data_IF_001241808060
#
_entry.id   IF_001241808060
#
_cell.length_a   1.000
_cell.length_b   1.000
_cell.length_c   1.000
_cell.angle_alpha   90.00
_cell.angle_beta   90.00
_cell.angle_gamma   90.00
#
_symmetry.space_group_name_H-M   'P 1'
#
loop_
_entity.id
_entity.type
_entity.pdbx_description
1 polymer ?
#
# COMPACT_ATOMS: atom_id res chain seq x y z
N UNK A 1 -1.51 15.55 12.30
CA UNK A 1 -1.78 14.00 13.10
C UNK A 1 -3.13 13.65 11.73
N UNK A 2 -3.32 12.11 11.89
CA UNK A 2 -4.47 11.64 11.02
C UNK A 2 -5.90 12.13 11.59
N UNK A 3 -6.18 12.14 12.97
CA UNK A 3 -7.47 12.81 13.13
C UNK A 3 -7.91 13.57 12.64
N UNK A 4 -7.06 15.23 12.33
CA UNK A 4 -7.22 16.59 11.86
C UNK A 4 -7.58 15.99 10.28
N UNK A 5 -8.16 14.91 9.54
CA UNK A 5 -8.33 14.65 8.35
C UNK A 5 -9.71 14.30 8.28
N UNK A 6 -9.84 13.58 9.06
CA UNK A 6 -11.30 12.86 9.06
C UNK A 6 -11.67 12.43 10.33
N UNK A 7 -11.48 12.92 11.78
CA UNK A 7 -11.53 12.54 12.83
C UNK A 7 -11.37 10.98 13.27
N UNK A 8 -10.38 10.46 12.78
CA UNK A 8 -10.37 8.65 12.65
C UNK A 8 -9.15 8.76 14.21
N UNK A 9 -9.83 8.28 15.09
CA UNK A 9 -8.85 7.97 16.25
C UNK A 9 -8.36 6.94 16.10
N UNK A 10 -6.72 7.60 16.58
CA UNK A 10 -5.75 6.01 16.88
C UNK A 10 -4.98 5.94 15.86
N UNK A 11 -5.31 6.55 14.67
CA UNK A 11 -4.46 5.99 13.29
C UNK A 11 -3.04 6.32 13.51
N UNK A 12 -2.23 5.18 13.30
CA UNK A 12 -0.91 5.20 13.16
C UNK A 12 0.04 5.38 11.66
N UNK A 13 -0.90 4.92 10.95
CA UNK A 13 0.01 4.84 9.41
C UNK A 13 -1.36 4.39 8.52
N UNK A 14 -1.37 4.86 7.46
CA UNK A 14 -2.07 4.13 6.19
C UNK A 14 -1.06 3.55 5.29
N UNK A 15 -1.36 1.65 5.40
CA UNK A 15 -0.81 1.33 4.36
C UNK A 15 -1.23 0.95 2.72
N UNK A 16 -0.64 0.67 1.91
CA UNK A 16 -1.58 0.85 0.28
C UNK A 16 0.46 -0.07 -0.62
N UNK A 17 -0.15 -0.59 -1.27
CA UNK A 17 0.38 -1.45 -1.96
C UNK A 17 0.88 -0.97 -3.21
N UNK A 18 1.77 -0.77 -4.06
CA UNK A 18 1.79 0.37 -5.35
C UNK A 18 3.11 -0.69 -6.38
N UNK A 19 2.47 -0.94 -7.63
CA UNK A 19 3.29 -1.48 -8.66
C UNK A 19 4.22 -0.44 -9.11
N UNK A 20 5.63 -0.78 -9.19
CA UNK A 20 6.40 -0.02 -9.28
C UNK A 20 6.87 -1.05 -11.10
N UNK A 21 6.67 -0.41 -12.45
CA UNK A 21 7.47 -0.97 -13.75
C UNK A 21 8.75 -1.00 -13.65
N UNK A 22 8.92 -2.76 -14.24
CA UNK A 22 10.44 -2.94 -14.04
C UNK A 22 10.36 -3.96 -15.60
N UNK A 23 11.55 -3.99 -16.36
CA UNK A 23 12.66 -4.13 -17.71
C UNK A 23 11.96 -5.40 -17.47
N UNK A 24 11.67 -5.91 -18.42
CA UNK A 24 11.23 -7.67 -18.78
C UNK A 24 12.54 -8.10 -18.32
N UNK A 25 12.06 -9.16 -17.49
CA UNK A 25 12.72 -10.54 -16.87
C UNK A 25 12.77 -11.25 -17.70
N UNK A 26 13.98 -11.89 -18.13
CA UNK A 26 14.09 -13.19 -18.76
C UNK A 26 14.53 -14.72 -17.95
N UNK A 27 14.01 -15.32 -18.02
CA UNK A 27 13.90 -16.20 -17.04
C UNK A 27 12.79 -17.43 -16.43
N UNK A 28 12.84 -18.71 -15.78
CA UNK A 28 11.79 -19.17 -15.61
C UNK A 28 10.60 -18.73 -14.87
N UNK A 29 10.54 -17.82 -13.87
CA UNK A 29 10.33 -17.01 -12.89
C UNK A 29 9.55 -15.36 -13.91
N UNK A 30 10.08 -15.42 -14.77
CA UNK A 30 9.14 -14.48 -15.68
C UNK A 30 7.18 -13.94 -15.25
N UNK A 31 6.93 -15.02 -14.91
CA UNK A 31 4.91 -15.01 -14.96
C UNK A 31 5.16 -14.29 -13.67
N UNK A 32 5.70 -14.54 -12.66
CA UNK A 32 5.26 -14.07 -11.09
C UNK A 32 5.85 -12.60 -11.37
N UNK A 33 6.49 -11.65 -12.08
CA UNK A 33 6.59 -10.12 -11.76
C UNK A 33 5.72 -9.66 -13.53
N UNK A 34 4.71 -10.55 -13.92
CA UNK A 34 3.46 -10.01 -14.70
C UNK A 34 2.74 -9.56 -13.13
N UNK A 35 2.08 -8.45 -13.10
CA UNK A 35 1.20 -8.27 -12.35
C UNK A 35 -0.36 -8.20 -13.12
N UNK A 36 -1.23 -8.02 -12.21
CA UNK A 36 -2.92 -8.42 -12.66
C UNK A 36 -3.03 -7.05 -13.93
N UNK A 37 -2.19 -6.24 -14.14
CA UNK A 37 -2.38 -4.88 -15.07
C UNK A 37 -1.74 -5.57 -16.33
N UNK A 38 -1.24 -6.47 -16.49
CA UNK A 38 -0.73 -7.40 -17.71
C UNK A 38 0.86 -6.09 -18.34
N UNK A 39 1.80 -5.91 -17.43
CA UNK A 39 3.24 -5.86 -17.19
C UNK A 39 4.16 -6.14 -16.10
N UNK A 40 5.24 -6.41 -16.28
CA UNK A 40 6.46 -6.36 -15.65
C UNK A 40 6.47 -5.49 -14.40
N UNK A 41 6.37 -5.97 -13.28
CA UNK A 41 6.59 -4.96 -11.71
C UNK A 41 6.82 -5.63 -10.86
N UNK A 42 7.30 -4.49 -9.91
CA UNK A 42 7.38 -5.23 -8.90
C UNK A 42 6.20 -4.43 -7.70
N UNK A 43 5.89 -5.66 -6.78
CA UNK A 43 5.10 -4.68 -5.71
C UNK A 43 5.80 -4.19 -4.67
N UNK A 44 5.11 -3.11 -4.03
CA UNK A 44 5.38 -2.43 -3.25
C UNK A 44 5.20 -1.77 -2.07
N UNK A 45 5.32 -2.27 -1.02
CA UNK A 45 4.12 -1.86 0.28
C UNK A 45 4.69 -0.79 0.79
N UNK A 46 3.73 0.20 1.16
CA UNK A 46 4.47 1.73 2.11
C UNK A 46 3.07 1.64 3.46
N UNK A 47 3.85 2.54 4.19
CA UNK A 47 2.80 3.08 5.03
C UNK A 47 3.76 4.23 5.20
N UNK A 48 2.70 5.21 4.95
CA UNK A 48 2.82 6.61 5.34
C UNK A 48 1.59 6.95 6.43
N UNK A 49 2.70 8.47 7.17
CA UNK A 49 1.87 9.11 8.08
C UNK A 49 1.31 9.87 7.04
N UNK A 50 0.54 10.49 8.36
CA UNK A 50 -0.30 12.05 7.96
C UNK A 50 0.31 13.14 7.01
N UNK A 51 1.92 13.66 7.64
CA UNK A 51 2.73 14.29 6.35
C UNK A 51 3.16 13.83 4.77
N UNK A 52 2.27 12.77 4.45
CA UNK A 52 2.78 12.00 3.73
C UNK A 52 4.11 11.64 3.47
N UNK A 53 4.92 11.26 4.51
CA UNK A 53 6.21 10.68 4.64
C UNK A 53 5.90 9.10 5.04
N UNK A 54 7.18 8.30 4.04
CA UNK A 54 7.10 7.38 4.40
C UNK A 54 7.58 6.61 5.50
N UNK A 55 6.89 5.70 6.12
CA UNK A 55 7.76 5.63 7.64
C UNK A 55 7.81 4.04 7.72
N UNK A 56 7.69 3.31 6.40
CA UNK A 56 8.30 1.86 6.03
C UNK A 56 7.99 1.81 4.70
N UNK A 57 8.96 0.30 4.05
CA UNK A 57 9.01 -0.23 2.49
C UNK A 57 9.48 -1.42 3.09
N UNK A 58 8.38 -1.91 2.07
CA UNK A 58 8.47 -3.61 1.90
C UNK A 58 8.55 -3.43 0.47
N UNK A 59 9.70 -3.72 -0.89
CA UNK A 59 10.17 -3.70 -1.70
C UNK A 59 10.67 -5.04 -2.36
N UNK A 60 10.79 -5.97 -2.11
CA UNK A 60 10.52 -7.45 -2.56
C UNK A 60 10.01 -8.87 -2.75
N UNK A 61 8.67 -7.99 -3.50
CA UNK A 61 7.61 -8.81 -3.84
C UNK A 61 7.54 -8.76 -5.38
N UNK A 62 7.07 -10.21 -6.24
CA UNK A 62 6.74 -9.65 -7.99
C UNK A 62 5.60 -9.48 -7.81
N UNK A 63 5.00 -8.72 -9.05
CA UNK A 63 3.97 -8.03 -9.55
C UNK A 63 2.66 -8.45 -9.03
N UNK A 64 2.87 -10.18 -9.14
CA UNK A 64 1.56 -11.02 -8.96
C UNK A 64 1.62 -10.96 -7.41
N UNK A 65 1.98 -10.28 -6.74
CA UNK A 65 2.30 -10.83 -4.71
C UNK A 65 0.83 -9.88 -4.99
N UNK A 66 0.28 -10.58 -4.01
CA UNK A 66 -1.39 -9.50 -3.51
C UNK A 66 -0.47 -8.98 -2.20
N UNK A 67 -1.35 -7.91 -2.01
CA UNK A 67 -0.50 -6.59 -0.79
C UNK A 67 -0.99 -7.56 0.50
N UNK A 68 -1.58 -8.72 0.63
CA UNK A 68 -1.92 -9.21 2.22
C UNK A 68 -1.12 -10.45 2.00
N UNK A 69 -0.50 -10.80 1.14
CA UNK A 69 0.60 -11.72 1.52
C UNK A 69 1.77 -11.34 1.33
N UNK A 70 2.26 -9.89 0.93
CA UNK A 70 3.50 -8.85 1.34
C UNK A 70 3.47 -8.55 2.95
N UNK A 71 2.43 -8.81 3.22
CA UNK A 71 1.87 -8.33 4.65
C UNK A 71 2.39 -9.37 5.85
N UNK A 72 1.75 -10.16 5.72
CA UNK A 72 2.19 -11.82 6.14
C UNK A 72 3.57 -12.06 6.29
N UNK A 73 4.29 -11.85 5.00
CA UNK A 73 5.65 -11.96 5.23
C UNK A 73 6.32 -10.55 5.34
N UNK A 74 6.14 -9.43 6.30
CA UNK A 74 7.09 -8.64 6.39
C UNK A 74 6.89 -8.35 8.32
N UNK A 75 7.85 -7.72 8.94
CA UNK A 75 7.70 -7.35 9.71
C UNK A 75 6.48 -6.40 10.44
N UNK A 76 5.91 -5.95 9.63
CA UNK A 76 5.00 -5.05 10.10
C UNK A 76 3.56 -6.34 10.99
N UNK A 77 3.36 -7.53 11.37
CA UNK A 77 2.66 -7.95 12.01
C UNK A 77 2.97 -7.85 13.44
N UNK A 78 4.02 -8.29 13.33
CA UNK A 78 5.26 -7.99 14.67
C UNK A 78 5.15 -6.72 15.36
N UNK A 79 5.58 -5.94 14.53
CA UNK A 79 5.63 -4.28 15.12
C UNK A 79 4.83 -3.62 15.33
N UNK A 80 3.35 -4.22 15.21
CA UNK A 80 2.00 -3.57 15.20
C UNK A 80 0.96 -4.23 16.52
N UNK A 81 1.76 -5.31 16.65
CA UNK A 81 1.13 -6.28 17.64
C UNK A 81 1.43 -5.87 19.25
N UNK A 82 2.17 -5.33 19.08
CA UNK A 82 2.93 -4.41 20.81
C UNK A 82 2.04 -2.67 20.57
N UNK A 83 1.61 -2.25 19.41
CA UNK A 83 1.34 -0.73 19.81
C UNK A 83 0.01 -0.38 19.93
N UNK A 84 -0.73 0.55 20.45
CA UNK A 84 -1.91 0.99 20.41
C UNK A 84 -2.51 1.72 19.70
N UNK A 85 -3.02 1.42 18.46
CA UNK A 85 -3.74 2.11 17.35
C UNK A 85 -3.82 1.47 16.18
N UNK A 86 -3.84 1.54 15.06
CA UNK A 86 -4.16 1.55 14.07
C UNK A 86 -3.72 1.55 12.71
N UNK A 87 -3.03 0.39 11.82
CA UNK A 87 -3.06 0.97 10.38
C UNK A 87 -4.45 1.15 9.54
N UNK A 88 -5.21 1.84 8.66
CA UNK A 88 -5.74 1.61 7.60
C UNK A 88 -5.33 1.25 6.24
N UNK A 89 -5.90 -0.06 6.01
CA UNK A 89 -5.68 -0.56 4.29
C UNK A 89 -6.83 -0.86 3.58
N UNK A 90 -6.41 -0.80 2.45
CA UNK A 90 -7.81 -1.09 1.28
C UNK A 90 -8.04 -2.77 1.51
N UNK A 91 -8.99 -2.92 0.85
CA UNK A 91 -9.96 -4.54 0.88
C UNK A 91 -9.25 -5.27 0.44
N UNK A 92 -8.75 -5.03 0.31
CA UNK A 92 -7.00 -6.24 -0.30
C UNK A 92 -6.22 -6.85 0.84
N UNK A 93 -6.40 -5.81 1.74
CA UNK A 93 -5.84 -6.61 3.30
C UNK A 93 -6.99 -6.77 4.13
N UNK A 94 -7.07 -8.12 4.91
CA UNK A 94 -7.78 -8.73 5.79
C UNK A 94 -7.68 -7.62 7.35
N UNK A 95 -9.11 -7.79 7.84
CA UNK A 95 -9.27 -7.05 9.07
C UNK A 95 -8.19 -7.99 9.81
N UNK A 96 -7.76 -7.12 10.69
CA UNK A 96 -6.77 -7.28 11.95
C UNK A 96 -7.28 -6.25 12.78
N UNK A 97 -6.41 -6.80 14.27
CA UNK A 97 -6.20 -6.22 16.02
C UNK A 97 -6.15 -4.91 15.93
N UNK A 98 -4.92 -4.53 14.39
CA UNK A 98 -4.36 -3.10 14.12
C UNK A 98 -4.31 -2.79 12.88
N UNK A 99 -5.18 -3.24 12.14
CA UNK A 99 -5.17 -2.96 10.75
C UNK A 99 -6.61 -3.13 10.78
N UNK A 100 -7.33 -1.76 9.98
CA UNK A 100 -8.74 -1.50 9.84
C UNK A 100 -8.99 -1.34 8.34
N UNK A 101 -9.82 -1.97 7.89
CA UNK A 101 -10.21 -2.18 6.18
C UNK A 101 -11.69 -1.62 6.44
N UNK A 102 -11.89 -0.72 4.98
CA UNK A 102 -13.42 0.01 5.03
C UNK A 102 -14.73 -1.91 4.95
N UNK A 103 -15.65 -1.42 5.45
CA UNK A 103 -16.99 -2.23 5.47
C UNK A 103 -17.34 -2.42 3.60
N UNK A 104 -17.31 -3.63 3.20
CA UNK A 104 -18.11 -4.49 2.35
C UNK A 104 -19.20 -3.75 1.40
N UNK A 105 -20.29 -3.89 2.52
CA UNK A 105 -21.54 -3.60 2.66
C UNK A 105 -22.49 -2.70 3.46
N UNK A 106 -21.81 -1.47 3.83
CA UNK A 106 -22.62 -0.76 4.65
C UNK A 106 -23.57 -0.31 4.46
N UNK A 107 -24.56 -0.25 5.90
CA UNK A 107 -25.78 -0.29 5.50
C UNK A 107 -26.69 1.26 6.61
N UNK A 108 -25.93 1.22 7.64
CA UNK A 108 -26.15 2.17 8.96
C UNK A 108 -25.98 3.11 8.36
N UNK A 109 -26.31 4.06 8.61
CA UNK A 109 -25.03 5.53 9.05
C UNK A 109 -23.86 5.81 9.54
N UNK A 110 -24.07 4.71 10.44
CA UNK A 110 -22.30 4.48 11.36
C UNK A 110 -21.50 4.20 10.49
N UNK A 111 -22.03 3.26 9.60
CA UNK A 111 -20.83 2.05 8.63
C UNK A 111 -20.53 3.30 7.72
N UNK A 112 -21.38 3.59 7.02
CA UNK A 112 -21.14 4.44 5.89
C UNK A 112 -20.27 6.05 6.58
N UNK A 113 -20.44 6.20 7.71
CA UNK A 113 -19.59 7.57 8.60
C UNK A 113 -18.07 6.90 8.46
N UNK A 114 -18.10 5.77 8.86
CA UNK A 114 -17.10 4.65 8.88
C UNK A 114 -16.21 4.94 7.98
N UNK A 115 -16.92 4.29 6.65
CA UNK A 115 -16.46 3.74 5.74
C UNK A 115 -15.93 5.22 4.92
N UNK A 116 -16.58 6.71 5.22
CA UNK A 116 -16.04 7.97 4.59
C UNK A 116 -14.97 8.54 5.17
N UNK A 117 -14.62 8.35 6.58
CA UNK A 117 -13.52 8.35 7.63
C UNK A 117 -12.73 7.50 7.09
N UNK A 118 -12.77 6.39 7.08
CA UNK A 118 -11.63 5.47 6.24
C UNK A 118 -11.10 5.95 5.31
N UNK A 119 -11.72 6.13 4.05
CA UNK A 119 -11.72 6.04 2.61
C UNK A 119 -10.97 7.65 2.93
N UNK A 120 -11.08 8.52 3.35
CA UNK A 120 -10.61 10.11 3.35
C UNK A 120 -9.16 10.12 4.01
N UNK A 121 -8.89 9.50 5.02
CA UNK A 121 -7.49 9.12 6.06
C UNK A 121 -6.79 8.60 4.84
N UNK A 122 -7.14 7.09 4.51
CA UNK A 122 -5.97 6.33 3.64
C UNK A 122 -5.95 7.20 2.78
N UNK A 123 -6.93 8.34 1.69
CA UNK A 123 -6.06 8.84 1.11
C UNK A 123 -4.73 9.62 0.88
N UNK A 124 -4.38 9.59 2.29
CA UNK A 124 -2.90 9.97 2.69
C UNK A 124 -1.87 9.20 1.74
N UNK A 125 -1.98 7.79 1.81
CA UNK A 125 -1.05 6.73 0.89
C UNK A 125 -1.32 7.13 -0.30
N UNK A 126 -2.40 7.35 -0.90
CA UNK A 126 -2.19 7.45 -2.36
C UNK A 126 -1.55 8.67 -2.83
N UNK A 127 -2.00 9.62 -2.00
CA UNK A 127 -1.78 10.87 -2.05
C UNK A 127 0.00 11.06 -2.40
N UNK A 128 0.61 10.59 -1.09
CA UNK A 128 1.91 10.37 -0.98
C UNK A 128 2.49 9.56 -2.10
N UNK A 129 2.19 8.62 -2.78
CA UNK A 129 2.62 7.87 -3.90
C UNK A 129 2.44 8.51 -5.37
N UNK A 130 1.34 9.47 -5.49
CA UNK A 130 1.56 10.52 -6.16
C UNK A 130 2.32 11.57 -6.50
N UNK A 131 2.88 11.59 -5.22
CA UNK A 131 3.84 12.73 -4.98
C UNK A 131 5.26 12.12 -4.94
N UNK A 132 5.03 10.71 -5.02
CA UNK A 132 6.59 10.25 -5.04
C UNK A 132 6.50 9.84 -6.70
N UNK A 133 5.82 9.51 -7.59
CA UNK A 133 5.93 9.54 -9.01
C UNK A 133 6.21 10.66 -9.55
N UNK A 134 5.25 11.78 -9.01
CA UNK A 134 5.17 13.04 -9.83
C UNK A 134 7.06 13.52 -9.33
N UNK A 135 7.47 12.99 -8.48
CA UNK A 135 9.03 13.25 -8.01
C UNK A 135 9.90 12.66 -8.94
N UNK A 136 9.45 11.30 -9.00
CA UNK A 136 10.57 10.32 -9.67
C UNK A 136 9.31 9.49 -10.56
N UNK A 137 9.75 10.45 -11.81
CA UNK A 137 9.07 10.17 -12.95
C UNK A 137 9.03 8.38 -13.65
N UNK A 138 10.67 8.15 -12.78
CA UNK A 138 10.91 6.80 -13.09
C UNK A 138 10.00 5.74 -12.54
N UNK A 139 9.34 5.71 -11.65
CA UNK A 139 8.71 4.94 -10.75
C UNK A 139 6.76 5.39 -11.23
N UNK A 140 6.85 6.19 -12.44
CA UNK A 140 5.23 6.12 -13.53
C UNK A 140 5.42 5.00 -14.75
N UNK A 141 4.08 4.61 -14.91
CA UNK A 141 3.78 3.91 -16.11
C UNK A 141 4.37 4.30 -16.99
N UNK A 142 4.03 5.79 -17.00
CA UNK A 142 3.97 6.59 -18.38
C UNK A 142 5.68 7.08 -18.70
N UNK A 143 6.36 6.88 -18.01
CA UNK A 143 8.02 7.15 -18.13
C UNK A 143 8.63 6.17 -18.75
N UNK A 144 9.35 6.15 -19.94
CA UNK A 144 9.99 5.86 -20.39
C UNK A 144 11.15 4.99 -19.89
N UNK A 145 11.58 5.16 -18.95
CA UNK A 145 12.80 5.09 -17.90
C UNK A 145 12.54 3.84 -16.74
N UNK A 146 12.91 2.77 -17.33
CA UNK A 146 12.54 1.65 -16.81
C UNK A 146 13.60 1.27 -15.59
N UNK A 147 13.40 1.13 -14.36
CA UNK A 147 14.51 0.34 -13.44
C UNK A 147 14.90 -0.95 -13.70
N UNK A 148 16.27 -1.13 -14.15
CA UNK A 148 16.93 -2.22 -14.42
C UNK A 148 17.72 -2.44 -13.08
N UNK A 149 16.91 -3.82 -12.64
CA UNK A 149 17.21 -4.57 -11.16
C UNK A 149 17.74 -5.98 -12.24
N UNK A 150 19.05 -5.65 -12.37
CA UNK A 150 20.06 -6.90 -12.06
C UNK A 150 20.22 -7.64 -10.92
N UNK A 151 19.37 -8.64 -10.79
CA UNK A 151 19.42 -9.72 -9.44
C UNK A 151 20.41 -10.33 -10.25
N UNK A 152 21.88 -10.44 -9.46
CA UNK A 152 22.76 -10.83 -9.09
C UNK A 152 22.81 -12.98 -8.77
#
# INVERSE_FOLDING_TARGET
MFYDISSFPNVLGAIDGTLIPIQWMSGDDEPTYVCRKQYHAINVQVICDAELKFTNTVVQWPGAAHDAFILANSNIPTIMEGQNGWLLGDSGYGLKKWLMTPLMNPNSQQEIGYNKSHCKTRNTAERAFGVLKARFILLDKSSFAIILLSVS
#
